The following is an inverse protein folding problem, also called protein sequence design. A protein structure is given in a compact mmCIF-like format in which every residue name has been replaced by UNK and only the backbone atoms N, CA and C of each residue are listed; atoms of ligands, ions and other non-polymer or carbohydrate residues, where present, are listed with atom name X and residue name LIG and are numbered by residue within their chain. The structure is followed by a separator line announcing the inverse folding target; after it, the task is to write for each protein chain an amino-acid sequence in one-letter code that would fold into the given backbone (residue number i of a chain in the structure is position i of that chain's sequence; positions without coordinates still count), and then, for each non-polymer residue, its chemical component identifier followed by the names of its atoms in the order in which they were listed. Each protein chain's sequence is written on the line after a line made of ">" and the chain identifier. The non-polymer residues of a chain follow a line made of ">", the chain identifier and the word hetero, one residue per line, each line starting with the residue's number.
data_IF_933611613088
#
_entry.id   IF_933611613088
#
_cell.length_a   1.000
_cell.length_b   1.000
_cell.length_c   1.000
_cell.angle_alpha   90.00
_cell.angle_beta   90.00
_cell.angle_gamma   90.00
#
_symmetry.space_group_name_H-M   'P 1'
#
loop_
_entity.id
_entity.type
_entity.pdbx_description
1 polymer ?
#
# COMPACT_ATOMS: atom_id res chain seq x y z
N UNK A 1 -0.86 -20.49 -12.17
CA UNK A 1 0.16 -20.10 -10.99
C UNK A 1 1.03 -21.34 -10.15
N UNK A 2 2.27 -20.50 -9.70
CA UNK A 2 3.13 -21.82 -8.71
C UNK A 2 2.51 -21.87 -7.70
N UNK A 3 2.60 -22.74 -7.10
CA UNK A 3 2.79 -23.46 -5.63
C UNK A 3 3.34 -22.71 -4.53
N UNK A 4 3.53 -22.06 -4.10
CA UNK A 4 4.87 -21.56 -3.65
C UNK A 4 5.17 -22.16 -2.17
N UNK A 5 6.34 -22.75 -1.92
CA UNK A 5 6.73 -23.45 -0.53
C UNK A 5 8.00 -22.84 0.08
N UNK A 6 8.07 -22.73 1.53
CA UNK A 6 9.09 -22.26 2.26
C UNK A 6 9.55 -20.46 2.01
N UNK A 7 10.24 -19.82 1.64
CA UNK A 7 10.48 -18.63 1.79
C UNK A 7 10.67 -17.99 -0.05
N UNK A 8 9.55 -17.11 -0.39
CA UNK A 8 9.81 -16.95 -1.29
C UNK A 8 9.72 -15.11 -1.43
N UNK A 9 9.27 -14.48 -0.65
CA UNK A 9 9.85 -12.86 -0.19
C UNK A 9 10.96 -12.70 0.78
N UNK A 10 11.55 -11.18 0.50
CA UNK A 10 12.37 -11.08 1.28
C UNK A 10 12.45 -10.99 2.58
N UNK A 11 13.50 -11.42 3.80
CA UNK A 11 12.81 -11.74 5.22
C UNK A 11 13.54 -10.75 5.68
N UNK A 12 13.78 -9.45 6.65
CA UNK A 12 14.61 -8.54 6.80
C UNK A 12 14.82 -8.52 8.51
N UNK A 13 15.29 -8.75 8.90
CA UNK A 13 15.94 -8.42 10.85
C UNK A 13 16.22 -7.15 10.89
N UNK A 14 15.18 -6.52 11.31
CA UNK A 14 15.34 -5.03 12.04
C UNK A 14 15.86 -4.91 13.39
N UNK A 15 17.18 -4.22 13.59
CA UNK A 15 17.53 -3.82 15.05
C UNK A 15 17.46 -2.14 15.03
N UNK A 16 16.44 -2.32 16.09
CA UNK A 16 15.82 -0.87 16.29
C UNK A 16 16.48 -0.46 17.92
N UNK A 17 17.00 0.74 17.67
CA UNK A 17 16.64 1.69 19.93
C UNK A 17 15.72 1.13 20.02
N UNK A 18 15.48 0.78 21.54
CA UNK A 18 14.54 0.84 22.78
C UNK A 18 12.92 1.57 22.02
N UNK A 19 13.89 2.78 22.17
CA UNK A 19 13.15 4.19 21.78
C UNK A 19 12.80 4.77 20.32
N UNK A 20 13.25 3.38 19.25
CA UNK A 20 13.03 3.79 17.88
C UNK A 20 11.58 3.62 17.09
N UNK A 21 11.18 4.00 16.34
CA UNK A 21 10.52 4.65 15.82
C UNK A 21 9.26 3.36 15.57
N UNK A 22 8.10 3.43 16.00
CA UNK A 22 7.45 2.07 16.14
C UNK A 22 6.42 2.46 14.76
N UNK A 23 5.44 1.05 14.27
CA UNK A 23 5.15 1.34 12.87
C UNK A 23 3.89 2.49 12.59
N UNK A 24 4.43 3.15 11.29
CA UNK A 24 3.33 4.42 10.88
C UNK A 24 2.13 4.11 10.18
N UNK A 25 1.31 4.06 10.40
CA UNK A 25 0.08 4.27 9.74
C UNK A 25 -0.15 5.72 8.85
N UNK A 26 -0.49 6.16 7.80
CA UNK A 26 -1.03 7.52 7.18
C UNK A 26 -1.89 7.36 6.15
N UNK A 27 -3.10 8.13 7.14
CA UNK A 27 -4.56 8.08 6.06
C UNK A 27 -4.80 9.53 5.79
N UNK A 28 -5.18 9.54 4.70
CA UNK A 28 -5.82 10.99 4.14
C UNK A 28 -7.47 11.17 5.00
N UNK A 29 -7.22 12.48 5.69
CA UNK A 29 -8.85 12.62 6.23
C UNK A 29 -9.56 13.50 4.85
N UNK A 30 -9.09 14.33 4.35
CA UNK A 30 -9.65 15.52 3.48
C UNK A 30 -8.33 15.63 2.16
N UNK A 31 -9.43 16.12 1.34
CA UNK A 31 -8.36 16.71 0.04
C UNK A 31 -8.63 18.67 -0.35
N UNK A 32 -9.59 18.93 0.62
CA UNK A 32 -10.10 20.29 0.17
C UNK A 32 -10.42 20.85 1.70
N UNK A 33 -9.86 21.48 2.30
CA UNK A 33 -8.06 21.36 2.41
C UNK A 33 -7.32 20.40 2.42
N UNK A 34 -6.39 19.85 2.56
CA UNK A 34 -5.72 18.30 2.03
C UNK A 34 -4.68 18.32 3.50
N UNK A 35 -5.75 17.36 4.30
CA UNK A 35 -5.31 16.84 5.53
C UNK A 35 -4.96 15.40 5.53
N UNK A 36 -3.96 14.80 6.46
CA UNK A 36 -3.63 13.82 6.35
C UNK A 36 -3.54 13.47 7.98
N UNK A 37 -3.48 12.06 8.59
CA UNK A 37 -3.75 11.68 9.66
C UNK A 37 -2.62 10.83 10.02
N UNK A 38 -1.13 11.17 10.38
CA UNK A 38 -0.21 10.02 10.95
C UNK A 38 -0.19 9.64 12.33
N UNK A 39 -0.65 8.46 12.00
CA UNK A 39 -0.62 7.40 13.52
C UNK A 39 0.86 6.45 13.82
N UNK A 40 1.11 6.88 14.76
CA UNK A 40 2.02 5.50 15.36
C UNK A 40 1.87 5.77 17.04
N UNK A 41 2.65 4.64 17.70
CA UNK A 41 2.97 4.69 19.23
C UNK A 41 4.15 5.29 19.49
N UNK A 42 4.83 5.56 18.89
CA UNK A 42 6.25 6.45 18.78
C UNK A 42 6.00 7.61 20.22
N UNK A 43 6.44 7.46 21.24
CA UNK A 43 6.66 8.56 21.73
C UNK A 43 7.38 9.84 21.60
N UNK A 44 6.97 10.98 21.48
CA UNK A 44 7.86 12.61 21.71
C UNK A 44 8.30 12.23 20.03
N UNK A 45 7.85 12.26 18.91
CA UNK A 45 8.07 11.97 17.60
C UNK A 45 8.30 13.37 16.86
N UNK A 46 8.37 13.97 16.40
CA UNK A 46 8.86 15.26 15.26
C UNK A 46 8.09 14.06 13.80
N UNK A 47 7.36 14.63 12.81
CA UNK A 47 6.67 14.67 11.69
C UNK A 47 7.17 15.61 11.08
N UNK A 48 8.05 14.90 9.26
CA UNK A 48 8.01 16.18 8.65
C UNK A 48 7.51 15.33 7.13
N UNK A 49 6.42 16.30 6.51
CA UNK A 49 6.25 15.59 4.90
C UNK A 49 6.59 16.19 3.92
N UNK A 50 7.81 15.32 2.82
CA UNK A 50 8.25 15.96 2.05
C UNK A 50 7.77 15.87 0.73
N UNK A 51 7.60 16.63 -0.35
CA UNK A 51 7.20 16.73 -1.49
C UNK A 51 8.97 16.88 -2.32
N UNK A 52 9.32 15.59 -2.56
CA UNK A 52 10.85 15.67 -3.39
C UNK A 52 11.29 15.83 -2.16
N UNK A 53 12.25 17.17 -2.80
CA UNK A 53 13.19 17.70 -1.66
C UNK A 53 12.83 18.86 -0.91
N UNK A 54 12.00 19.19 -1.30
CA UNK A 54 10.82 20.07 -0.27
C UNK A 54 10.15 19.63 1.14
N UNK A 55 10.47 20.29 2.42
CA UNK A 55 9.64 19.81 3.38
C UNK A 55 8.38 20.78 3.43
N UNK A 56 7.13 20.34 3.15
CA UNK A 56 6.11 20.69 2.67
C UNK A 56 4.78 21.07 4.11
N UNK A 57 5.39 20.72 5.22
CA UNK A 57 4.83 20.52 6.44
C UNK A 57 5.61 19.72 7.21
N UNK A 58 5.26 20.41 8.97
CA UNK A 58 6.14 19.82 10.18
C UNK A 58 5.04 19.62 11.14
N UNK A 59 5.07 18.56 12.10
CA UNK A 59 4.04 18.83 13.22
C UNK A 59 4.87 17.47 14.00
N UNK A 60 3.53 17.35 15.12
CA UNK A 60 4.10 15.74 16.05
C UNK A 60 3.32 14.98 15.10
N UNK A 61 2.74 13.74 15.52
CA UNK A 61 1.92 12.26 15.33
C UNK A 61 0.74 12.71 15.21
N UNK A 62 -0.84 12.81 14.30
CA UNK A 62 -1.30 13.86 14.63
C UNK A 62 -2.26 14.05 13.49
N UNK A 63 -3.28 14.66 12.93
CA UNK A 63 -3.57 15.89 12.37
C UNK A 63 -2.50 17.05 11.51
N UNK A 64 -2.24 16.36 10.08
CA UNK A 64 -1.35 17.72 9.62
C UNK A 64 -2.22 17.90 8.13
N UNK A 65 -2.08 19.41 8.04
CA UNK A 65 -2.71 19.73 6.98
C UNK A 65 -1.19 20.09 5.64
N UNK A 66 -1.63 19.70 4.76
CA UNK A 66 -0.16 20.47 3.38
C UNK A 66 -0.90 20.95 2.17
N UNK A 67 -0.59 22.13 2.41
CA UNK A 67 -0.76 23.20 1.83
C UNK A 67 -0.32 22.89 0.04
N UNK A 68 -1.33 22.96 -0.86
CA UNK A 68 -1.00 23.41 -2.47
C UNK A 68 -0.88 21.29 -3.04
N UNK A 69 -1.59 20.89 -1.57
CA UNK A 69 -1.28 19.15 -2.03
C UNK A 69 -1.58 18.58 -3.20
N UNK A 70 -0.81 18.09 -4.05
CA UNK A 70 -0.80 17.09 -5.10
C UNK A 70 -1.62 15.85 -4.90
N UNK A 71 -2.65 15.27 -5.94
CA UNK A 71 -3.24 14.63 -5.64
C UNK A 71 -2.71 12.97 -5.96
N UNK A 72 -3.14 12.35 -5.11
CA UNK A 72 -2.37 10.83 -5.97
C UNK A 72 -3.57 10.22 -6.56
N UNK A 73 -3.43 10.07 -7.92
CA UNK A 73 -4.11 9.02 -8.62
C UNK A 73 -3.74 8.14 -9.76
N UNK A 74 -4.00 7.17 -10.78
CA UNK A 74 -3.34 5.94 -11.60
C UNK A 74 -2.59 7.09 -12.84
N UNK A 75 -3.52 7.98 -12.95
CA UNK A 75 -2.70 9.11 -13.80
C UNK A 75 -1.64 10.14 -13.09
N UNK A 76 -1.63 10.28 -12.42
CA UNK A 76 -0.89 11.10 -11.96
C UNK A 76 -0.67 10.90 -10.28
N UNK A 77 0.31 9.77 -10.42
CA UNK A 77 1.04 8.87 -8.68
C UNK A 77 1.82 9.65 -8.36
N UNK A 78 1.36 10.82 -7.58
CA UNK A 78 2.07 11.66 -6.60
C UNK A 78 2.52 11.00 -5.16
N UNK A 79 3.58 10.74 -4.75
CA UNK A 79 4.09 10.70 -3.48
C UNK A 79 4.50 11.27 -2.87
N UNK A 80 4.25 11.77 -1.77
CA UNK A 80 5.48 12.42 -0.99
C UNK A 80 5.38 11.48 0.49
N UNK A 81 6.87 11.38 0.87
CA UNK A 81 7.47 11.08 1.96
C UNK A 81 7.07 11.89 3.55
N UNK A 82 6.59 10.57 4.45
CA UNK A 82 6.55 11.27 5.97
C UNK A 82 7.83 10.83 6.54
N UNK A 83 8.42 11.34 6.90
CA UNK A 83 9.61 11.31 7.74
C UNK A 83 9.04 11.61 9.42
N UNK A 84 9.39 9.98 10.21
CA UNK A 84 8.79 10.37 11.45
C UNK A 84 10.45 9.89 12.17
N UNK A 85 10.89 10.69 13.00
CA UNK A 85 12.20 10.65 13.61
C UNK A 85 12.12 10.86 15.45
N UNK A 86 12.96 10.14 16.57
CA UNK A 86 13.24 10.43 17.88
C UNK A 86 14.58 10.46 17.47
N UNK A 87 14.96 11.00 18.90
CA UNK A 87 16.59 11.37 19.27
C UNK A 87 17.43 10.26 18.26
N UNK A 88 17.02 8.96 18.24
CA UNK A 88 17.66 7.85 18.27
C UNK A 88 17.43 7.02 17.28
N UNK A 89 16.29 7.45 16.17
CA UNK A 89 15.75 6.24 15.42
C UNK A 89 15.06 7.77 13.76
N UNK A 90 15.42 7.32 13.04
CA UNK A 90 14.44 7.63 11.65
C UNK A 90 14.14 7.17 10.74
N UNK A 91 12.57 6.74 10.54
CA UNK A 91 11.47 6.29 9.62
C UNK A 91 11.39 7.00 8.23
N UNK A 92 11.36 6.80 7.29
CA UNK A 92 10.66 6.92 6.35
C UNK A 92 9.97 6.31 5.53
N UNK A 93 8.12 6.81 5.28
CA UNK A 93 7.33 5.95 4.33
C UNK A 93 6.80 7.06 3.66
N UNK A 94 6.56 6.37 2.34
CA UNK A 94 6.18 6.95 1.19
C UNK A 94 4.68 7.06 1.07
N UNK A 95 3.87 7.88 0.83
CA UNK A 95 2.68 8.07 0.59
C UNK A 95 2.06 8.62 -0.16
N UNK A 96 0.44 8.63 -0.69
CA UNK A 96 0.07 9.09 -1.71
C UNK A 96 -1.45 10.10 -1.28
N UNK A 97 -1.57 11.15 -1.52
CA UNK A 97 -3.10 11.68 -0.75
C UNK A 97 -4.04 11.50 -1.68
N UNK A 98 -5.31 10.90 -1.18
CA UNK A 98 -6.33 10.50 -2.14
C UNK A 98 -7.51 10.07 -0.94
N UNK A 99 -8.63 10.21 -1.40
CA UNK A 99 -10.09 9.94 -1.21
C UNK A 99 -10.62 8.74 -1.88
N UNK A 100 -11.37 7.70 -1.76
CA UNK A 100 -12.11 6.40 -2.27
C UNK A 100 -13.01 6.68 -1.55
N UNK A 101 -14.56 6.83 -2.63
CA UNK A 101 -15.69 6.77 -2.50
C UNK A 101 -16.77 6.00 -3.40
N UNK A 102 -17.43 5.37 -2.88
CA UNK A 102 -18.60 4.60 -4.15
C UNK A 102 -20.18 4.39 -3.08
N UNK A 103 -20.62 4.33 -4.76
CA UNK A 103 -21.80 4.09 -4.40
C UNK A 103 -22.78 3.35 -5.77
N UNK A 104 -24.30 3.15 -5.79
CA UNK A 104 -24.60 2.55 -6.84
C UNK A 104 -24.81 3.56 -8.10
N UNK A 105 -24.71 4.72 -7.48
CA UNK A 105 -25.04 5.80 -8.57
C UNK A 105 -23.86 5.85 -9.30
N UNK A 106 -22.72 6.24 -8.39
CA UNK A 106 -21.42 6.91 -9.50
C UNK A 106 -20.42 5.92 -9.27
N UNK A 107 -20.31 4.74 -8.85
CA UNK A 107 -19.36 3.69 -9.09
C UNK A 107 -18.51 3.92 -7.68
N UNK A 108 -17.30 3.39 -8.34
CA UNK A 108 -15.65 4.04 -7.64
C UNK A 108 -15.74 5.03 -7.90
N UNK A 109 -15.45 6.05 -6.94
CA UNK A 109 -14.82 7.53 -6.95
C UNK A 109 -13.39 7.44 -6.38
N UNK A 110 -12.38 8.39 -7.38
CA UNK A 110 -10.95 8.56 -6.66
C UNK A 110 -10.75 9.93 -6.76
N UNK A 111 -10.87 10.75 -5.83
CA UNK A 111 -10.58 12.30 -5.37
C UNK A 111 -11.86 12.50 -6.31
N UNK A 112 -13.20 12.33 -5.79
CA UNK A 112 -14.35 12.86 -6.44
C UNK A 112 -14.52 12.47 -7.56
N UNK A 113 -13.76 11.70 -8.69
CA UNK A 113 -13.73 11.57 -10.05
C UNK A 113 -14.07 10.18 -10.23
N UNK A 114 -15.62 9.42 -10.81
CA UNK A 114 -15.81 8.80 -11.52
C UNK A 114 -14.96 7.61 -11.72
N UNK A 115 -13.77 6.39 -11.53
CA UNK A 115 -12.85 5.66 -12.14
C UNK A 115 -13.46 4.43 -12.44
N UNK A 116 -13.27 3.81 -13.84
CA UNK A 116 -13.21 2.75 -14.41
C UNK A 116 -12.12 1.51 -13.82
N UNK A 117 -12.45 0.42 -13.89
CA UNK A 117 -11.41 -0.39 -13.72
C UNK A 117 -10.67 -1.06 -14.61
N UNK A 118 -9.62 -1.28 -15.14
CA UNK A 118 -8.99 -1.71 -16.45
C UNK A 118 -8.47 -2.75 -16.04
N UNK A 119 -8.30 -3.75 -15.60
CA UNK A 119 -7.27 -4.53 -14.89
C UNK A 119 -7.52 -5.98 -15.49
N UNK A 120 -6.93 -7.09 -14.40
CA UNK A 120 -6.48 -8.34 -14.67
C UNK A 120 -6.46 -8.95 -12.94
N UNK A 121 -6.90 -9.77 -12.99
CA UNK A 121 -5.92 -11.11 -12.05
C UNK A 121 -4.28 -11.27 -11.91
N UNK A 122 -3.83 -10.64 -10.93
CA UNK A 122 -2.62 -11.52 -11.28
C UNK A 122 -1.92 -12.21 -9.57
N UNK A 123 -0.97 -13.39 -10.07
CA UNK A 123 -0.76 -14.48 -9.02
C UNK A 123 0.40 -13.69 -8.84
N UNK A 124 1.32 -14.21 -7.42
CA UNK A 124 2.64 -13.93 -7.30
C UNK A 124 3.28 -15.17 -8.07
N UNK A 125 3.32 -14.70 -9.19
CA UNK A 125 4.06 -15.57 -10.00
C UNK A 125 4.84 -14.85 -11.25
N UNK A 126 6.25 -14.96 -11.22
CA UNK A 126 6.89 -14.36 -12.28
C UNK A 126 7.61 -15.04 -13.25
N UNK A 127 7.16 -15.86 -14.05
CA UNK A 127 7.47 -16.65 -15.42
C UNK A 127 8.63 -17.81 -14.67
N UNK A 128 9.98 -17.57 -15.22
CA UNK A 128 11.11 -18.30 -14.78
C UNK A 128 11.27 -18.67 -13.19
N UNK A 129 10.78 -17.17 -12.83
CA UNK A 129 11.18 -17.11 -11.58
C UNK A 129 10.34 -17.70 -10.91
N UNK A 130 9.31 -18.12 -10.84
CA UNK A 130 8.05 -19.04 -9.95
C UNK A 130 7.51 -18.02 -9.35
N UNK A 131 7.65 -18.23 -8.14
CA UNK A 131 6.56 -17.32 -7.12
C UNK A 131 7.64 -16.40 -6.48
N UNK A 132 8.82 -16.28 -6.84
CA UNK A 132 9.85 -15.27 -6.34
C UNK A 132 8.94 -13.70 -6.08
N UNK A 133 9.34 -13.16 -5.43
CA UNK A 133 8.65 -11.07 -5.59
C UNK A 133 10.14 -10.77 -5.36
N UNK A 134 10.73 -10.98 -6.59
CA UNK A 134 11.94 -9.55 -6.18
C UNK A 134 11.49 -8.31 -7.05
N UNK A 135 11.74 -6.73 -6.53
CA UNK A 135 11.21 -5.74 -6.76
C UNK A 135 11.75 -5.24 -8.59
N UNK A 136 12.35 -5.35 -8.63
CA UNK A 136 12.31 -5.53 -10.30
C UNK A 136 11.81 -6.11 -11.34
N UNK A 137 11.06 -7.29 -11.14
CA UNK A 137 10.31 -8.17 -11.62
C UNK A 137 9.01 -7.85 -11.22
N UNK A 138 8.93 -7.30 -9.98
CA UNK A 138 7.24 -6.92 -10.02
C UNK A 138 7.18 -5.29 -10.35
N UNK A 139 7.80 -4.52 -10.53
CA UNK A 139 7.99 -3.20 -11.00
C UNK A 139 8.24 -3.32 -12.82
N UNK A 140 8.66 -4.53 -13.07
CA UNK A 140 8.73 -4.47 -14.31
C UNK A 140 7.23 -4.99 -14.88
N UNK A 141 6.71 -5.94 -14.11
CA UNK A 141 5.29 -6.17 -14.40
C UNK A 141 4.03 -4.98 -14.41
N UNK A 142 4.41 -4.70 -13.59
CA UNK A 142 3.24 -2.65 -13.52
C UNK A 142 3.31 -2.33 -14.94
N UNK A 143 4.84 -2.37 -14.72
CA UNK A 143 5.11 -1.29 -16.24
C UNK A 143 4.46 -2.22 -17.43
N UNK A 144 4.80 -2.97 -17.82
CA UNK A 144 4.10 -3.64 -19.01
C UNK A 144 2.73 -3.10 -19.15
N UNK A 145 1.97 -3.46 -17.78
CA UNK A 145 0.70 -3.22 -17.57
C UNK A 145 0.14 -2.06 -17.64
N UNK A 146 0.87 -1.04 -17.34
CA UNK A 146 0.77 0.51 -17.41
C UNK A 146 0.77 0.38 -18.99
N UNK A 147 1.99 0.24 -19.76
CA UNK A 147 2.04 0.49 -20.97
C UNK A 147 0.95 -0.16 -21.90
N UNK A 148 0.50 -1.34 -21.49
CA UNK A 148 -0.83 -1.67 -22.28
C UNK A 148 -2.18 -1.37 -21.76
N UNK A 149 -2.16 -0.40 -20.92
CA UNK A 149 -3.45 0.73 -21.01
C UNK A 149 -4.12 0.05 -19.51
N UNK A 150 -3.69 -1.20 -18.64
CA UNK A 150 -4.14 -1.36 -17.51
C UNK A 150 -4.42 -0.12 -16.54
N UNK A 151 -4.83 0.09 -15.47
CA UNK A 151 -5.01 1.25 -14.16
C UNK A 151 -5.01 0.21 -13.36
N UNK A 152 -5.54 -1.16 -13.26
CA UNK A 152 -5.82 -1.88 -11.79
C UNK A 152 -5.32 -3.23 -11.55
N UNK A 153 -5.19 -3.81 -10.62
CA UNK A 153 -4.73 -5.55 -10.75
C UNK A 153 -5.28 -5.74 -9.76
N UNK A 154 -5.89 -7.26 -9.77
CA UNK A 154 -6.35 -7.67 -8.52
C UNK A 154 -5.22 -8.70 -8.08
N UNK A 155 -5.01 -8.89 -7.01
CA UNK A 155 -4.03 -9.45 -6.33
C UNK A 155 -4.73 -11.10 -6.05
N UNK A 156 -4.81 -12.08 -6.96
CA UNK A 156 -5.74 -13.20 -6.49
C UNK A 156 -4.33 -14.58 -6.17
N UNK A 157 -4.86 -15.23 -4.56
CA UNK A 157 -6.14 -14.45 -3.66
C UNK A 157 -5.33 -14.37 -2.36
N UNK A 158 -4.49 -13.84 -2.07
CA UNK A 158 -3.76 -13.38 -0.85
C UNK A 158 -3.26 -12.44 -1.29
N UNK A 159 -2.48 -11.64 0.01
CA UNK A 159 -1.51 -10.71 -0.09
C UNK A 159 -0.76 -10.67 -0.73
N UNK A 160 -0.41 -8.95 -1.92
CA UNK A 160 0.64 -8.84 -2.58
C UNK A 160 2.37 -8.95 -1.91
N UNK A 161 3.18 -9.20 -2.58
CA UNK A 161 4.34 -8.78 -2.20
C UNK A 161 4.59 -7.31 -1.67
N UNK A 162 5.36 -6.67 -0.73
CA UNK A 162 5.46 -5.01 -1.12
C UNK A 162 6.01 -4.26 -2.20
N UNK A 163 6.98 -5.13 -2.66
CA UNK A 163 7.58 -4.97 -3.61
C UNK A 163 6.69 -4.37 -4.74
N UNK A 164 5.27 -5.13 -5.12
CA UNK A 164 4.36 -5.06 -6.05
C UNK A 164 3.47 -3.94 -5.82
N UNK A 165 3.29 -3.57 -4.00
CA UNK A 165 2.63 -2.76 -3.65
C UNK A 165 3.28 -1.15 -3.92
N UNK A 166 4.67 -1.31 -3.63
CA UNK A 166 5.40 -0.15 -3.64
C UNK A 166 5.74 0.17 -5.36
N UNK A 167 5.47 -0.65 -6.35
CA UNK A 167 5.69 -0.49 -7.75
C UNK A 167 4.35 -0.20 -8.15
N UNK A 168 2.98 -0.37 -7.69
CA UNK A 168 1.88 0.20 -7.87
C UNK A 168 2.08 2.07 -7.64
N UNK A 169 2.26 2.06 -6.51
CA UNK A 169 2.07 3.66 -5.88
C UNK A 169 3.22 4.49 -6.32
N UNK A 170 4.18 3.94 -6.91
CA UNK A 170 5.01 5.08 -7.91
C UNK A 170 4.61 4.95 -9.45
N UNK A 171 4.03 4.28 -10.06
CA UNK A 171 3.32 3.46 -11.46
C UNK A 171 1.87 3.63 -11.55
N UNK A 172 1.06 4.64 -10.67
CA UNK A 172 0.12 4.84 -10.86
C UNK A 172 -0.97 3.19 -11.30
N UNK A 173 -1.26 2.89 -10.14
CA UNK A 173 -2.09 1.25 -10.34
C UNK A 173 -2.97 1.23 -9.29
N UNK A 174 -4.26 0.91 -9.30
CA UNK A 174 -5.40 0.50 -8.52
C UNK A 174 -4.87 -0.48 -8.12
N UNK A 175 -5.08 -1.38 -6.88
CA UNK A 175 -4.75 -2.59 -6.46
C UNK A 175 -6.30 -2.54 -5.58
N UNK A 176 -6.69 -4.02 -6.11
CA UNK A 176 -7.40 -4.98 -5.33
C UNK A 176 -6.48 -6.26 -4.30
N UNK A 177 -6.04 -5.95 -3.02
CA UNK A 177 -5.50 -6.81 -2.62
C UNK A 177 -6.45 -7.63 -1.52
N UNK A 178 -6.31 -8.84 -1.64
CA UNK A 178 -6.97 -9.96 -1.29
C UNK A 178 -6.31 -10.55 -0.12
N UNK A 179 -7.04 -10.37 0.94
CA UNK A 179 -6.05 -10.99 2.52
C UNK A 179 -6.16 -12.59 2.44
N UNK A 180 -7.56 -13.31 2.23
CA UNK A 180 -7.95 -14.46 1.99
C UNK A 180 -8.66 -15.16 1.03
N UNK A 181 -8.29 -16.35 0.39
CA UNK A 181 -8.39 -16.82 -0.85
C UNK A 181 -9.79 -17.45 -0.55
N UNK A 182 -10.50 -17.94 1.14
CA UNK A 182 -11.12 -18.38 1.63
C UNK A 182 -11.65 -18.05 2.60
N UNK A 183 -12.66 -17.42 2.98
CA UNK A 183 -13.53 -17.27 3.87
C UNK A 183 -14.57 -18.34 4.92
N UNK A 184 -15.58 -18.66 4.85
CA UNK A 184 -16.30 -18.91 5.54
C UNK A 184 -16.82 -20.59 4.99
N UNK A 185 -16.25 -20.94 3.49
CA UNK A 185 -16.97 -21.59 2.39
C UNK A 185 -15.71 -22.61 2.03
N UNK A 186 -15.22 -23.73 2.73
CA UNK A 186 -14.28 -24.78 2.04
C UNK A 186 -14.12 -24.69 0.58
N UNK A 187 -12.66 -24.16 0.21
CA UNK A 187 -12.92 -24.66 -1.52
C UNK A 187 -11.58 -26.37 -1.48
N UNK A 188 -11.00 -26.43 -0.21
CA UNK A 188 -10.42 -27.76 -0.06
C UNK A 188 -10.35 -28.21 1.36
N UNK A 189 -9.81 -29.77 1.25
CA UNK A 189 -10.06 -30.10 2.84
C UNK A 189 -9.26 -29.43 3.38
N UNK A 190 -8.33 -28.97 3.42
CA UNK A 190 -7.07 -28.44 3.99
C UNK A 190 -7.06 -26.65 3.96
N UNK A 191 -7.86 -26.05 3.70
CA UNK A 191 -7.93 -24.80 3.70
C UNK A 191 -7.48 -23.84 4.95
N UNK A 192 -7.99 -22.17 4.63
CA UNK A 192 -7.66 -21.35 6.07
C UNK A 192 -9.00 -21.09 6.42
N UNK A 193 -10.79 -21.69 5.78
CA UNK A 193 -11.83 -21.70 6.10
C UNK A 193 -12.09 -22.65 7.67
N UNK A 194 -11.09 -23.34 7.76
CA UNK A 194 -11.49 -24.08 9.09
C UNK A 194 -11.01 -23.28 10.30
N UNK A 195 -10.07 -22.13 10.30
CA UNK A 195 -9.66 -22.06 10.91
C UNK A 195 -10.15 -19.56 10.72
N UNK A 196 -10.49 -19.43 9.54
CA UNK A 196 -11.05 -18.16 9.00
C UNK A 196 -11.76 -17.17 10.61
N UNK A 197 -12.84 -17.96 10.98
CA UNK A 197 -13.40 -17.26 12.34
C UNK A 197 -12.67 -16.79 13.83
N UNK A 198 -11.73 -17.50 13.85
CA UNK A 198 -11.21 -17.11 14.82
C UNK A 198 -9.80 -16.68 14.71
N UNK A 199 -8.77 -16.45 13.58
CA UNK A 199 -7.96 -16.22 13.20
C UNK A 199 -8.06 -15.08 12.33
N UNK A 200 -8.64 -14.71 11.27
CA UNK A 200 -8.59 -13.42 10.29
C UNK A 200 -8.24 -12.34 11.27
N UNK A 201 -8.23 -11.57 12.16
CA UNK A 201 -8.48 -10.91 13.21
C UNK A 201 -6.23 -9.94 13.67
N UNK A 202 -6.14 -11.05 13.56
CA UNK A 202 -4.68 -11.83 14.30
C UNK A 202 -3.43 -11.63 13.21
N UNK A 203 -4.60 -12.11 12.43
CA UNK A 203 -3.53 -12.64 10.72
C UNK A 203 -3.67 -11.25 9.83
#
# INVERSE_FOLDING_TARGET
>A
WYTGSGIYRPVHLMVKPKDGVRPVKIRTVSIAPAVVEVQTETEHAAVEIWDGAQCVAKGAPGVIEIPQAKLWDAEHPNLYTCVIKTENDEESVPFGIRTLTWSAKTGLCVNGNTVKLRGGCIHHDNGILGACGFANAEERRIRIMKKAGYNAVRCAHNPASRALLDACDRLGMYVMDEAFDGWYTPKTYHDYSRIFESAWRED
#
